data_IF_673273003058
#
_entry.id   IF_673273003058
#
_cell.length_a   1.000
_cell.length_b   1.000
_cell.length_c   1.000
_cell.angle_alpha   90.00
_cell.angle_beta   90.00
_cell.angle_gamma   90.00
#
_symmetry.space_group_name_H-M   'P 1'
#
loop_
_entity.id
_entity.type
_entity.pdbx_description
1 polymer ?
#
# COMPACT_ATOMS: atom_id res chain seq x y z
N UNK A 1 -7.17 -23.88 20.21
CA UNK A 1 -7.79 -23.75 18.90
C UNK A 1 -8.33 -22.72 18.38
N UNK A 2 -7.55 -21.29 18.38
CA UNK A 2 -8.66 -20.29 18.23
C UNK A 2 -8.69 -20.43 16.49
N UNK A 3 -10.07 -20.94 16.14
CA UNK A 3 -10.27 -20.46 15.01
C UNK A 3 -10.68 -19.38 14.45
N UNK A 4 -9.78 -18.47 13.60
CA UNK A 4 -9.98 -16.95 13.34
C UNK A 4 -11.09 -17.43 12.63
N UNK A 5 -12.31 -15.92 12.40
CA UNK A 5 -13.08 -16.11 11.33
C UNK A 5 -12.49 -15.80 10.10
N UNK A 6 -13.63 -15.89 9.22
CA UNK A 6 -12.86 -15.20 7.39
C UNK A 6 -13.13 -13.69 7.92
N UNK A 7 -13.37 -13.06 8.45
CA UNK A 7 -13.41 -11.55 8.66
C UNK A 7 -11.93 -10.89 9.21
N UNK A 8 -12.17 -11.85 10.17
CA UNK A 8 -10.30 -11.55 11.28
C UNK A 8 -9.33 -11.74 10.50
N UNK A 9 -9.41 -13.02 9.27
CA UNK A 9 -8.27 -13.24 8.09
C UNK A 9 -8.11 -12.53 7.43
N UNK A 10 -9.25 -12.19 6.71
CA UNK A 10 -8.96 -10.83 5.87
C UNK A 10 -8.74 -9.67 6.23
N UNK A 11 -9.00 -9.45 7.51
CA UNK A 11 -8.54 -8.22 8.30
C UNK A 11 -6.73 -8.37 8.68
N UNK A 12 -6.28 -9.66 8.76
CA UNK A 12 -4.80 -9.65 9.11
C UNK A 12 -4.24 -9.79 7.58
N UNK A 13 -5.07 -10.36 6.71
CA UNK A 13 -4.29 -10.55 5.33
C UNK A 13 -3.84 -9.24 4.79
N UNK A 14 -4.56 -8.22 5.19
CA UNK A 14 -4.43 -6.98 4.25
C UNK A 14 -5.50 -5.98 3.27
N UNK A 15 -6.68 -7.26 3.77
CA UNK A 15 -8.13 -6.87 2.83
C UNK A 15 -9.03 -5.35 3.82
N UNK A 16 -8.26 -4.75 4.34
CA UNK A 16 -8.30 -3.39 4.82
C UNK A 16 -7.57 -2.38 3.87
N UNK A 17 -6.40 -3.17 3.61
CA UNK A 17 -5.19 -1.83 2.29
C UNK A 17 -6.12 -1.23 1.31
N UNK A 18 -5.99 -0.34 1.17
CA UNK A 18 -6.62 0.37 0.12
C UNK A 18 -5.76 0.66 -1.07
N UNK A 19 -5.95 -0.46 -1.39
CA UNK A 19 -4.95 -0.74 -2.80
C UNK A 19 -5.23 0.39 -4.21
N UNK A 20 -6.17 1.39 -4.13
CA UNK A 20 -6.27 1.98 -4.81
C UNK A 20 -5.58 3.41 -4.85
N UNK A 21 -4.68 3.72 -3.79
CA UNK A 21 -4.12 4.52 -2.68
C UNK A 21 -2.43 4.03 -3.16
N UNK A 22 -1.85 2.51 -3.27
CA UNK A 22 -1.00 2.44 -3.43
C UNK A 22 -0.78 2.32 -5.08
N UNK A 23 -1.82 2.32 -5.89
CA UNK A 23 -1.56 2.05 -7.18
C UNK A 23 -1.82 3.60 -7.29
N UNK A 24 -2.36 4.70 -6.76
CA UNK A 24 -2.12 6.35 -7.32
C UNK A 24 -0.65 6.97 -6.42
N UNK A 25 -0.32 6.09 -5.86
CA UNK A 25 1.01 6.15 -5.49
C UNK A 25 1.97 5.93 -6.28
N UNK A 26 1.89 4.58 -7.08
CA UNK A 26 2.87 4.17 -8.51
C UNK A 26 2.66 5.10 -9.51
N UNK A 27 1.33 5.36 -9.83
CA UNK A 27 1.24 6.40 -10.82
C UNK A 27 2.12 7.70 -10.67
N UNK A 28 1.79 8.32 -9.59
CA UNK A 28 2.21 9.68 -9.28
C UNK A 28 4.25 9.68 -8.32
N UNK A 29 4.45 8.34 -8.39
CA UNK A 29 5.92 8.19 -8.59
C UNK A 29 5.87 8.14 -9.81
N UNK A 30 5.43 7.26 -10.64
CA UNK A 30 5.94 7.27 -12.02
C UNK A 30 6.10 8.61 -13.40
N UNK A 31 5.23 9.52 -12.81
CA UNK A 31 5.06 11.05 -13.32
C UNK A 31 6.35 11.64 -12.62
N UNK A 32 6.69 11.34 -11.51
CA UNK A 32 7.65 12.25 -11.14
C UNK A 32 9.06 11.30 -11.37
N UNK A 33 8.95 10.45 -11.49
CA UNK A 33 10.23 9.69 -12.46
C UNK A 33 9.95 9.75 -13.29
N UNK A 34 9.27 10.25 -14.46
CA UNK A 34 9.38 10.15 -15.84
C UNK A 34 10.40 11.66 -15.94
N UNK A 35 9.83 12.89 -14.92
CA UNK A 35 10.60 13.88 -14.99
C UNK A 35 12.10 13.80 -14.89
N UNK A 36 12.55 12.76 -14.03
CA UNK A 36 14.09 12.37 -13.77
C UNK A 36 14.69 11.46 -14.56
N UNK A 37 13.96 11.28 -15.89
CA UNK A 37 14.28 9.66 -16.70
C UNK A 37 13.84 8.31 -16.32
N UNK A 38 13.51 8.00 -14.95
CA UNK A 38 13.34 7.02 -14.51
C UNK A 38 12.49 6.49 -13.76
N UNK A 39 11.13 6.43 -15.05
CA UNK A 39 9.54 6.47 -14.34
C UNK A 39 9.33 5.05 -13.66
N UNK A 40 9.88 3.80 -14.21
CA UNK A 40 9.50 2.46 -13.26
C UNK A 40 10.14 2.75 -12.15
N UNK A 41 11.46 3.34 -11.92
CA UNK A 41 11.92 3.55 -10.52
C UNK A 41 11.69 4.85 -9.76
N UNK A 42 10.54 5.23 -10.56
CA UNK A 42 9.36 6.28 -9.51
C UNK A 42 8.10 6.00 -9.15
N UNK A 43 7.36 4.87 -10.15
CA UNK A 43 6.67 3.45 -9.76
C UNK A 43 6.86 3.33 -8.50
N UNK A 44 8.07 2.30 -8.97
CA UNK A 44 8.59 0.89 -7.23
C UNK A 44 8.39 1.69 -6.31
N UNK A 45 8.77 3.12 -6.08
CA UNK A 45 9.09 3.94 -4.90
C UNK A 45 7.75 4.63 -4.35
N UNK A 46 6.76 5.05 -5.38
CA UNK A 46 6.12 5.70 -5.30
C UNK A 46 4.46 4.80 -4.73
N UNK A 47 4.41 3.45 -4.87
CA UNK A 47 4.03 2.31 -5.10
C UNK A 47 4.20 1.91 -3.44
N UNK A 48 5.67 1.63 -3.00
CA UNK A 48 6.15 1.08 -1.96
C UNK A 48 6.23 2.14 -0.91
N UNK A 49 5.93 3.09 -1.09
CA UNK A 49 5.52 4.45 0.15
C UNK A 49 4.44 4.01 0.26
N UNK A 50 3.57 4.28 -0.36
CA UNK A 50 2.04 4.53 -0.27
C UNK A 50 1.76 3.11 0.11
N UNK A 51 1.70 2.11 0.08
CA UNK A 51 1.91 0.55 0.75
C UNK A 51 2.48 0.81 2.35
N UNK A 52 3.75 1.30 2.34
CA UNK A 52 4.04 1.64 3.68
C UNK A 52 3.23 2.32 4.84
N UNK A 53 2.62 3.41 3.69
CA UNK A 53 2.14 4.37 4.58
C UNK A 53 0.33 3.54 4.52
N UNK A 54 -0.22 2.82 3.73
CA UNK A 54 -1.55 1.77 4.48
C UNK A 54 -1.40 1.04 5.48
N UNK A 55 -0.21 0.39 5.25
CA UNK A 55 0.16 -0.61 6.46
C UNK A 55 0.66 0.15 8.20
N UNK A 56 1.11 1.18 7.39
CA UNK A 56 1.18 2.01 9.28
C UNK A 56 -0.06 2.09 9.46
N UNK A 57 -0.85 2.94 8.84
CA UNK A 57 -2.10 3.50 9.43
C UNK A 57 -3.30 2.02 9.74
N UNK A 58 -2.94 0.77 9.06
CA UNK A 58 -3.55 -0.39 9.30
C UNK A 58 -3.22 -1.02 10.55
N UNK A 59 -1.73 -0.87 10.85
CA UNK A 59 -1.23 -1.03 12.29
C UNK A 59 -1.52 -0.17 13.33
N UNK A 60 -1.86 1.21 13.37
CA UNK A 60 -2.13 2.15 14.08
C UNK A 60 -3.28 2.71 14.61
N UNK A 61 -4.21 2.27 13.26
CA UNK A 61 -5.42 2.43 14.03
C UNK A 61 -6.09 1.15 14.76
N UNK A 62 -5.89 0.19 14.94
CA UNK A 62 -5.97 -0.84 15.83
C UNK A 62 -5.58 -0.86 17.67
N UNK A 63 -4.99 0.50 17.74
CA UNK A 63 -4.62 0.93 19.28
C UNK A 63 -5.70 1.48 19.75
#
# INVERSE_FOLDING_TARGET
>A
MTSLTNAEMIQISGGKIRWGNVIGGALCGGIIGLAFGHPILGCIVGGVFSLAVELYFHFNEQV
#
